data_IF_995391850025
#
_entry.id   IF_995391850025
#
_cell.length_a   1.000
_cell.length_b   1.000
_cell.length_c   1.000
_cell.angle_alpha   90.00
_cell.angle_beta   90.00
_cell.angle_gamma   90.00
#
_symmetry.space_group_name_H-M   'P 1'
#
loop_
_entity.id
_entity.type
_entity.pdbx_description
1 polymer ?
#
# COMPACT_ATOMS: atom_id res chain seq x y z
N UNK A 1 19.03 -1.08 -12.20
CA UNK A 1 17.69 -1.58 -11.97
C UNK A 1 17.95 -3.02 -11.22
N UNK A 2 18.36 -3.99 -10.90
CA UNK A 2 18.55 -4.98 -10.09
C UNK A 2 18.77 -4.82 -8.58
N UNK A 3 19.40 -3.42 -7.91
CA UNK A 3 19.52 -3.38 -6.90
C UNK A 3 18.37 -2.54 -6.27
N UNK A 4 17.52 -1.26 -7.26
CA UNK A 4 16.53 -0.74 -6.80
C UNK A 4 15.17 -1.75 -6.75
N UNK A 5 14.99 -2.85 -7.86
CA UNK A 5 14.23 -3.83 -7.61
C UNK A 5 13.97 -4.30 -6.54
N UNK A 6 15.45 -4.90 -6.13
CA UNK A 6 15.35 -5.88 -4.82
C UNK A 6 14.99 -4.97 -3.79
N UNK A 7 15.63 -3.72 -3.60
CA UNK A 7 15.21 -2.91 -2.36
C UNK A 7 13.67 -2.63 -2.27
N UNK A 8 12.89 -2.80 -3.69
CA UNK A 8 11.35 -2.41 -3.52
C UNK A 8 10.72 -4.11 -3.07
N UNK A 9 11.39 -4.81 -3.41
CA UNK A 9 10.73 -5.98 -3.27
C UNK A 9 11.19 -6.05 -1.79
N UNK A 10 11.80 -6.25 -1.56
CA UNK A 10 12.89 -6.65 -0.11
C UNK A 10 11.59 -5.69 1.35
N UNK A 11 11.32 -4.36 0.60
CA UNK A 11 10.68 -3.31 1.50
C UNK A 11 9.39 -4.06 1.40
N UNK A 12 8.69 -4.19 0.22
CA UNK A 12 6.88 -4.63 0.00
C UNK A 12 7.26 -6.22 1.30
N UNK A 13 8.05 -7.00 0.56
CA UNK A 13 8.01 -8.49 1.84
C UNK A 13 8.28 -7.78 3.33
N UNK A 14 8.73 -7.07 3.53
CA UNK A 14 8.59 -6.86 4.84
C UNK A 14 7.24 -5.73 5.50
N UNK A 15 6.67 -5.42 4.17
CA UNK A 15 5.08 -4.97 4.73
C UNK A 15 4.65 -5.87 4.98
N UNK A 16 4.58 -6.84 3.93
CA UNK A 16 3.65 -7.71 3.95
C UNK A 16 3.41 -8.40 5.32
N UNK A 17 5.16 -9.12 5.73
CA UNK A 17 5.12 -9.45 6.96
C UNK A 17 4.66 -8.72 8.30
N UNK A 18 5.01 -7.41 8.07
CA UNK A 18 4.19 -6.44 9.20
C UNK A 18 3.20 -6.52 9.59
N UNK A 19 1.93 -7.11 8.31
CA UNK A 19 0.94 -6.78 8.13
C UNK A 19 0.15 -7.60 8.89
N UNK A 20 0.57 -9.00 8.48
CA UNK A 20 0.46 -9.89 9.15
C UNK A 20 0.77 -10.24 10.03
N UNK A 21 1.38 -9.85 10.71
CA UNK A 21 1.65 -9.95 12.60
C UNK A 21 0.73 -8.83 13.20
N UNK A 22 0.07 -7.85 12.30
CA UNK A 22 -0.74 -6.65 12.98
C UNK A 22 -2.29 -7.56 12.78
N UNK A 23 -2.36 -8.91 12.22
CA UNK A 23 -3.81 -9.24 12.11
C UNK A 23 -4.41 -9.11 10.51
N UNK A 24 -3.85 -8.65 9.56
CA UNK A 24 -4.43 -8.43 8.46
C UNK A 24 -4.10 -9.55 7.85
N UNK A 25 -4.91 -10.06 6.58
CA UNK A 25 -5.00 -10.92 5.65
C UNK A 25 -5.19 -10.41 4.83
N UNK A 26 -4.03 -11.03 3.80
CA UNK A 26 -3.37 -10.55 2.61
C UNK A 26 -4.16 -11.36 1.87
N UNK A 27 -5.09 -10.40 0.93
CA UNK A 27 -5.72 -11.41 -0.51
C UNK A 27 -4.82 -11.00 -1.43
N UNK A 28 -3.72 -10.45 -2.10
CA UNK A 28 -3.69 -10.31 -3.11
C UNK A 28 -2.16 -8.65 -2.55
N UNK A 29 -1.38 -9.34 -3.66
CA UNK A 29 0.02 -8.57 -3.57
C UNK A 29 0.36 -8.60 -5.11
N UNK A 30 0.60 -6.72 -5.62
CA UNK A 30 1.02 -6.27 -6.55
C UNK A 30 -0.15 -6.97 -7.98
N UNK A 31 -1.20 -7.03 -7.39
CA UNK A 31 -2.72 -7.34 -8.59
C UNK A 31 -2.69 -6.07 -9.44
N UNK A 32 -3.14 -6.71 -10.43
CA UNK A 32 -2.75 -5.54 -11.85
C UNK A 32 -3.94 -6.00 -13.02
N UNK A 33 -4.37 -4.82 -13.43
CA UNK A 33 -5.38 -5.29 -14.31
C UNK A 33 -5.50 -4.39 -14.73
N UNK A 34 -5.13 -4.49 -16.67
CA UNK A 34 -4.76 -3.58 -17.93
C UNK A 34 -3.66 -2.39 -16.99
N UNK A 35 -3.71 -1.25 -17.06
CA UNK A 35 -2.83 -0.20 -16.60
C UNK A 35 -2.64 -0.35 -15.00
N UNK A 36 -3.99 -0.34 -14.46
CA UNK A 36 -4.28 -0.55 -12.19
C UNK A 36 -3.27 -1.39 -12.28
N UNK A 37 -3.22 -0.71 -10.95
CA UNK A 37 -2.51 -1.58 -10.25
C UNK A 37 -2.60 -1.35 -8.67
N UNK A 38 -2.36 -2.22 -7.84
CA UNK A 38 -2.32 -2.16 -6.52
C UNK A 38 -1.03 -2.82 -5.69
N UNK A 39 -0.81 -2.54 -4.55
CA UNK A 39 0.52 -2.51 -3.95
C UNK A 39 0.48 -4.26 -3.55
N UNK A 40 -0.93 -4.19 -2.49
CA UNK A 40 -1.15 -4.91 -1.42
C UNK A 40 -2.71 -4.60 -0.94
N UNK A 41 -3.80 -5.82 -1.25
CA UNK A 41 -4.65 -5.16 -0.39
C UNK A 41 -4.70 -6.65 0.22
N UNK A 42 -5.81 -6.27 1.51
CA UNK A 42 -5.86 -7.12 2.61
C UNK A 42 -7.01 -7.32 3.58
N UNK A 43 -7.26 -7.60 4.04
CA UNK A 43 -8.76 -7.10 5.06
C UNK A 43 -8.16 -7.70 6.50
N UNK A 44 -8.82 -6.68 7.24
CA UNK A 44 -8.84 -6.09 8.84
C UNK A 44 -9.75 -5.99 9.34
N UNK A 45 -10.52 -6.07 10.04
CA UNK A 45 -11.72 -5.84 10.89
C UNK A 45 -12.83 -5.93 10.34
N UNK A 46 -12.92 -6.30 9.35
CA UNK A 46 -14.35 -6.46 8.39
C UNK A 46 -13.78 -5.20 7.71
N UNK A 47 -12.94 -4.71 7.19
CA UNK A 47 -12.30 -3.51 6.40
C UNK A 47 -11.64 -4.08 5.56
N UNK A 48 -12.07 -3.69 3.71
CA UNK A 48 -10.86 -4.23 2.48
C UNK A 48 -9.81 -2.69 2.70
N UNK A 49 -8.52 -3.19 3.00
CA UNK A 49 -7.71 -2.53 3.41
C UNK A 49 -6.74 -2.27 2.10
N UNK A 50 -6.95 -1.00 1.36
CA UNK A 50 -5.75 -0.75 0.08
C UNK A 50 -4.22 -0.38 0.63
N UNK A 51 -3.60 -1.00 0.51
CA UNK A 51 -2.38 -0.70 1.37
C UNK A 51 -1.45 -0.03 -0.21
N UNK A 52 -0.75 1.04 0.50
CA UNK A 52 0.18 1.74 -1.04
C UNK A 52 1.14 1.37 0.05
N UNK A 53 2.23 0.71 -0.84
CA UNK A 53 3.83 0.33 0.02
C UNK A 53 4.76 1.75 -0.47
N UNK A 54 5.51 2.40 0.38
CA UNK A 54 6.43 2.69 0.32
C UNK A 54 8.01 2.53 0.55
N UNK A 55 9.28 2.60 -0.07
CA UNK A 55 10.34 2.17 0.62
C UNK A 55 11.00 3.30 0.44
N UNK A 56 12.06 3.94 2.11
CA UNK A 56 12.71 4.86 1.46
C UNK A 56 13.97 4.33 2.61
N UNK A 57 15.03 4.55 1.99
CA UNK A 57 16.65 4.54 2.57
C UNK A 57 16.87 4.86 3.90
N UNK A 58 16.02 6.24 4.24
CA UNK A 58 15.93 6.76 5.72
C UNK A 58 15.02 7.94 5.58
N UNK A 59 14.71 8.29 6.88
CA UNK A 59 13.86 9.04 7.28
C UNK A 59 14.02 10.76 7.10
N UNK A 60 15.34 10.63 6.92
CA UNK A 60 15.88 12.25 6.68
C UNK A 60 15.45 13.14 6.07
N UNK A 61 14.65 12.99 4.95
CA UNK A 61 13.94 13.92 3.75
C UNK A 61 12.76 13.52 3.58
N UNK A 62 12.25 12.91 4.57
CA UNK A 62 10.66 13.10 4.81
C UNK A 62 10.08 14.19 5.07
N UNK A 63 8.75 14.57 4.14
CA UNK A 63 8.39 15.74 3.68
C UNK A 63 6.80 15.82 4.69
N UNK A 64 6.82 16.35 5.37
CA UNK A 64 5.15 16.10 5.66
C UNK A 64 4.05 15.97 4.07
N UNK A 65 4.53 17.15 3.55
CA UNK A 65 3.43 17.19 2.33
C UNK A 65 3.58 16.07 0.83
N UNK A 66 4.47 15.34 1.34
CA UNK A 66 4.76 14.17 0.45
C UNK A 66 3.63 12.82 0.47
N UNK A 67 3.25 13.07 1.88
CA UNK A 67 1.93 11.92 2.12
C UNK A 67 1.07 11.94 1.09
N UNK A 68 0.88 13.60 0.18
CA UNK A 68 -0.57 13.36 -0.57
C UNK A 68 -0.03 13.93 -2.38
N UNK A 69 -0.18 12.94 -2.97
CA UNK A 69 -0.23 13.15 -4.12
C UNK A 69 -1.47 12.78 -5.11
N UNK A 70 -2.23 13.65 -5.29
CA UNK A 70 -3.55 13.83 -6.11
C UNK A 70 -3.52 12.74 -7.38
N UNK A 71 -2.64 12.71 -7.88
CA UNK A 71 -2.71 11.62 -9.04
C UNK A 71 -2.75 10.43 -8.83
N UNK A 72 -1.93 10.23 -7.92
CA UNK A 72 -1.43 8.72 -7.40
C UNK A 72 -2.44 8.06 -6.60
N UNK A 73 -3.14 9.17 -5.93
CA UNK A 73 -4.69 9.17 -5.20
C UNK A 73 -5.49 8.59 -5.95
N UNK A 74 -6.01 9.29 -6.74
CA UNK A 74 -7.13 8.97 -8.19
C UNK A 74 -6.60 7.22 -8.63
N UNK A 75 -5.42 7.35 -9.00
CA UNK A 75 -5.06 5.98 -9.36
C UNK A 75 -5.92 5.15 -8.33
N UNK A 76 -5.36 5.23 -7.38
CA UNK A 76 -5.15 4.25 -6.39
C UNK A 76 -6.63 4.01 -6.06
N UNK A 77 -7.83 4.70 -5.88
CA UNK A 77 -8.76 4.89 -6.18
C UNK A 77 -9.80 4.00 -7.16
N UNK A 78 -8.96 4.43 -8.62
CA UNK A 78 -9.58 3.84 -9.34
C UNK A 78 -9.29 2.09 -9.70
N UNK A 79 -8.35 2.45 -8.91
CA UNK A 79 -7.68 0.76 -9.07
C UNK A 79 -8.98 -0.38 -8.07
N UNK A 80 -8.67 0.56 -6.83
CA UNK A 80 -9.53 -0.18 -6.03
C UNK A 80 -11.18 -0.61 -6.36
N UNK A 81 -11.04 0.42 -6.86
CA UNK A 81 -12.98 0.06 -7.50
C UNK A 81 -12.96 -0.77 -8.20
N UNK A 82 -12.01 -1.01 -8.98
CA UNK A 82 -11.89 -2.27 -10.44
C UNK A 82 -11.66 -3.25 -9.56
N UNK A 83 -10.66 -3.29 -8.52
CA UNK A 83 -10.82 -4.83 -7.85
C UNK A 83 -11.64 -5.07 -6.86
N UNK A 84 -12.91 -4.41 -6.34
CA UNK A 84 -14.05 -4.57 -5.84
C UNK A 84 -14.73 -4.98 -6.28
N UNK A 85 -14.91 -4.31 -7.51
CA UNK A 85 -15.93 -4.73 -9.20
C UNK A 85 -15.56 -6.52 -9.53
N UNK A 86 -14.48 -6.36 -9.34
CA UNK A 86 -14.00 -7.49 -9.92
C UNK A 86 -13.94 -9.11 -9.18
N UNK A 87 -13.93 -8.72 -7.91
CA UNK A 87 -14.29 -9.86 -7.05
C UNK A 87 -15.31 -10.04 -6.40
N UNK A 88 -15.95 -8.52 -6.69
CA UNK A 88 -17.65 -8.44 -6.13
C UNK A 88 -17.94 -8.44 -4.61
N UNK A 89 -16.64 -7.33 -4.12
CA UNK A 89 -16.77 -7.26 -2.66
C UNK A 89 -17.49 -6.01 -1.92
N UNK A 90 -18.46 -5.96 -0.78
CA UNK A 90 -19.16 -5.54 -0.67
C UNK A 90 -18.98 -5.21 1.51
N UNK A 91 -17.18 -4.55 0.83
CA UNK A 91 -17.55 -4.10 2.67
C UNK A 91 -16.82 -2.76 2.97
N UNK A 92 -16.87 -1.89 3.85
CA UNK A 92 -16.19 -0.76 3.34
C UNK A 92 -14.61 -0.55 3.28
N UNK A 93 -14.06 0.41 2.24
CA UNK A 93 -13.01 0.48 1.92
C UNK A 93 -11.78 1.11 3.03
N UNK A 94 -10.41 1.19 3.21
CA UNK A 94 -9.83 2.26 3.95
C UNK A 94 -8.21 2.17 3.46
N UNK A 95 -8.05 3.11 2.97
CA UNK A 95 -6.98 3.51 2.09
C UNK A 95 -5.63 3.91 3.08
N UNK A 96 -4.61 2.45 3.21
CA UNK A 96 -3.03 2.99 3.99
C UNK A 96 -1.79 3.09 3.33
N UNK A 97 -1.16 4.20 4.32
CA UNK A 97 0.52 3.90 3.41
C UNK A 97 1.39 3.07 4.43
N UNK A 98 1.63 2.25 4.37
CA UNK A 98 2.86 1.50 4.92
C UNK A 98 4.34 1.65 4.48
N UNK A 99 4.96 2.37 5.18
CA UNK A 99 6.46 2.93 4.75
C UNK A 99 7.95 2.04 5.25
N UNK A 100 8.64 0.85 4.49
CA UNK A 100 9.76 0.47 4.71
C UNK A 100 10.92 1.01 5.29
N UNK A 101 11.53 1.40 5.88
CA UNK A 101 12.91 2.40 6.28
C UNK A 101 14.13 1.65 5.91
N UNK A 102 14.76 1.53 5.75
CA UNK A 102 16.05 1.01 5.64
C UNK A 102 16.58 0.61 4.36
N UNK A 103 18.41 0.86 4.29
CA UNK A 103 18.77 0.38 2.54
C UNK A 103 19.10 -1.10 2.66
N UNK A 104 17.93 -2.11 3.72
CA UNK A 104 18.32 -3.52 3.96
C UNK A 104 17.56 -4.05 4.95
N UNK A 105 17.17 -5.42 4.94
CA UNK A 105 16.45 -6.04 6.38
C UNK A 105 17.23 -5.59 7.41
N UNK A 106 16.70 -5.41 8.77
CA UNK A 106 15.39 -5.37 8.93
C UNK A 106 15.13 -3.78 8.31
N UNK A 107 13.76 -3.57 8.28
CA UNK A 107 13.12 -2.55 8.14
C UNK A 107 12.54 -2.11 8.98
N UNK A 108 12.71 -0.60 9.23
CA UNK A 108 11.60 0.27 10.37
C UNK A 108 10.15 0.27 9.52
N UNK A 109 9.38 0.13 10.15
CA UNK A 109 7.98 0.43 9.10
C UNK A 109 7.23 1.20 10.15
N UNK A 110 6.71 1.85 9.01
CA UNK A 110 5.76 3.83 9.70
C UNK A 110 4.77 3.34 8.95
N UNK A 111 3.59 3.13 9.66
CA UNK A 111 2.25 2.94 9.10
C UNK A 111 1.45 3.79 9.27
N UNK A 112 0.77 4.57 8.22
CA UNK A 112 -0.72 5.25 8.41
C UNK A 112 -1.86 4.83 7.97
N UNK A 113 -2.89 4.49 8.91
CA UNK A 113 -4.05 3.99 8.71
C UNK A 113 -4.76 5.63 7.99
N UNK A 114 -6.00 5.24 7.17
CA UNK A 114 -6.66 6.07 7.01
C UNK A 114 -5.81 7.53 6.08
N UNK A 115 -4.82 7.03 5.27
CA UNK A 115 -4.04 8.04 4.78
C UNK A 115 -4.71 8.88 4.10
N UNK A 116 -6.01 8.32 3.36
CA UNK A 116 -6.67 9.60 2.46
C UNK A 116 -7.75 8.84 2.43
N UNK A 117 -9.20 9.66 1.69
CA UNK A 117 -10.27 9.37 1.67
C UNK A 117 -10.27 9.57 0.05
N UNK A 118 -11.24 8.32 -1.13
CA UNK A 118 -11.22 9.02 -1.78
C UNK A 118 -12.20 10.40 -2.36
N UNK A 119 -11.03 11.25 -3.69
CA UNK A 119 -11.56 12.36 -3.85
C UNK A 119 -13.30 11.60 -4.27
N UNK A 120 -14.34 12.92 -4.84
CA UNK A 120 -15.48 12.54 -4.68
C UNK A 120 -15.06 12.76 -6.45
N UNK A 121 -15.59 12.03 -7.31
CA UNK A 121 -15.52 12.51 -8.73
C UNK A 121 -16.97 12.44 -9.53
#
# INVERSE_FOLDING_TARGET
>A
MAAHNRLGKEGEDAVAAYLERQGYTILHRNWRKNRLELDIVAMHEGELVVVEVKTRTNTEYKEPQEAVDWRKVRHIVVAADAYIKHFGIDLPVRFDIVTAVGDRPPFQIEHLKNAFYPPQF
#
